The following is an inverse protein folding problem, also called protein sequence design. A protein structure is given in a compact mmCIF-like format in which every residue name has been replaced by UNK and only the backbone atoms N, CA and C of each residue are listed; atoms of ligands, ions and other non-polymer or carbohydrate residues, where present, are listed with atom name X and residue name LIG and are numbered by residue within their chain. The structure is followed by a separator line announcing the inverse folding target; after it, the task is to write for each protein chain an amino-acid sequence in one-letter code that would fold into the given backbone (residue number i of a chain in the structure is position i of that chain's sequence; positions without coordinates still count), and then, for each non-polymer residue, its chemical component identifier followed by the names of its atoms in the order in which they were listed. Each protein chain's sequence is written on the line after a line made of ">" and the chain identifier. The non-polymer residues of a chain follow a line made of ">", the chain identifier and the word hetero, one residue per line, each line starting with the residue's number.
data_IF_417823084902
#
_entry.id   IF_417823084902
#
_cell.length_a   1.000
_cell.length_b   1.000
_cell.length_c   1.000
_cell.angle_alpha   90.00
_cell.angle_beta   90.00
_cell.angle_gamma   90.00
#
_symmetry.space_group_name_H-M   'P 1'
#
loop_
_entity.id
_entity.type
_entity.pdbx_description
1 polymer ?
#
# COMPACT_ATOMS: atom_id res chain seq x y z
N UNK A 1 -15.19 13.60 22.04
CA UNK A 1 -13.91 14.40 21.51
C UNK A 1 -14.15 14.33 20.06
N UNK A 2 -14.09 15.28 18.99
CA UNK A 2 -14.65 15.44 17.91
C UNK A 2 -13.90 14.69 17.09
N UNK A 3 -14.51 13.90 15.66
CA UNK A 3 -13.70 12.83 15.48
C UNK A 3 -12.69 13.23 14.28
N UNK A 4 -12.53 14.28 13.92
CA UNK A 4 -11.21 15.14 13.64
C UNK A 4 -10.10 15.28 14.06
N UNK A 5 -10.13 15.10 15.70
CA UNK A 5 -9.17 15.93 16.33
C UNK A 5 -8.03 14.41 16.61
N UNK A 6 -8.74 13.08 16.51
CA UNK A 6 -7.92 11.86 16.62
C UNK A 6 -7.07 11.21 15.22
N UNK A 7 -7.72 11.19 14.31
CA UNK A 7 -7.34 11.15 12.69
C UNK A 7 -6.21 12.06 12.35
N UNK A 8 -5.96 13.33 12.78
CA UNK A 8 -4.98 14.35 12.06
C UNK A 8 -4.05 13.97 13.44
N UNK A 9 -3.92 13.29 14.54
CA UNK A 9 -3.04 13.08 15.79
C UNK A 9 -2.13 11.90 14.85
N UNK A 10 -3.14 10.88 13.94
CA UNK A 10 -2.45 9.61 14.02
C UNK A 10 -2.03 9.56 12.38
N UNK A 11 -2.46 10.23 11.55
CA UNK A 11 -2.86 10.41 10.10
C UNK A 11 -2.10 11.94 9.43
N UNK A 12 -0.99 12.51 10.19
CA UNK A 12 -0.53 14.13 9.39
C UNK A 12 -1.13 14.35 8.23
N UNK A 13 -1.13 13.72 7.34
CA UNK A 13 -0.47 13.42 5.96
C UNK A 13 -2.33 13.08 5.18
N UNK A 14 -3.07 13.64 6.20
CA UNK A 14 -5.12 13.28 5.44
C UNK A 14 -5.39 14.43 4.61
N UNK A 15 -4.70 15.47 4.75
CA UNK A 15 -5.51 16.91 3.90
C UNK A 15 -4.99 17.03 3.21
N UNK A 16 -5.59 17.92 2.28
CA UNK A 16 -5.68 18.09 0.70
C UNK A 16 -5.07 19.27 0.66
N UNK A 17 -3.76 19.70 -0.06
CA UNK A 17 -3.21 21.06 -0.16
C UNK A 17 -3.86 22.02 -0.60
N UNK A 18 -4.92 23.20 0.40
CA UNK A 18 -5.61 23.71 -0.05
C UNK A 18 -7.46 23.76 0.81
N UNK A 19 -7.46 22.89 1.20
CA UNK A 19 -8.20 22.74 1.83
C UNK A 19 -8.44 22.14 3.73
N UNK A 20 -9.41 22.33 4.37
CA UNK A 20 -8.58 21.89 5.64
C UNK A 20 -9.89 20.64 5.92
N UNK A 21 -10.62 20.22 4.41
CA UNK A 21 -11.22 18.69 4.95
C UNK A 21 -10.48 17.70 4.75
N UNK A 22 -10.42 16.52 5.44
CA UNK A 22 -9.82 15.26 5.86
C UNK A 22 -10.05 14.84 3.74
N UNK A 23 -9.61 14.11 2.79
CA UNK A 23 -9.71 13.41 2.14
C UNK A 23 -10.60 12.22 2.21
N UNK A 24 -10.73 11.55 3.12
CA UNK A 24 -11.82 10.43 3.44
C UNK A 24 -11.90 10.64 5.13
N UNK A 25 -13.59 9.90 5.27
CA UNK A 25 -14.45 10.15 6.28
C UNK A 25 -14.44 8.32 6.87
N UNK A 26 -15.80 8.56 7.54
CA UNK A 26 -15.22 7.02 8.87
C UNK A 26 -16.45 6.02 7.59
N UNK A 27 -16.78 6.21 6.42
CA UNK A 27 -16.90 5.55 5.84
C UNK A 27 -15.86 4.90 4.80
N UNK A 28 -14.40 5.28 4.99
CA UNK A 28 -13.49 4.20 4.09
C UNK A 28 -12.63 3.58 4.48
N UNK A 29 -13.05 3.21 5.68
CA UNK A 29 -11.81 2.21 6.66
C UNK A 29 -12.78 0.94 6.72
N UNK A 30 -12.01 -0.43 6.60
CA UNK A 30 -12.43 -1.34 7.37
C UNK A 30 -12.06 -1.40 8.29
N UNK A 31 -12.90 -2.16 9.31
CA UNK A 31 -12.43 -2.50 10.74
C UNK A 31 -12.13 -3.84 10.91
N UNK A 32 -11.09 -4.23 11.25
CA UNK A 32 -10.78 -5.53 11.53
C UNK A 32 -10.62 -5.68 12.91
N UNK A 33 -11.15 -6.68 13.83
CA UNK A 33 -10.91 -7.16 15.17
C UNK A 33 -10.18 -8.03 15.12
N UNK A 34 -9.07 -8.26 16.01
CA UNK A 34 -7.48 -8.52 16.21
C UNK A 34 -7.93 -9.32 17.57
N UNK A 35 -8.46 -10.42 17.58
CA UNK A 35 -8.99 -11.48 19.08
C UNK A 35 -7.28 -11.68 19.16
N UNK A 36 -6.55 -11.62 20.15
CA UNK A 36 -5.37 -11.31 20.98
C UNK A 36 -5.92 -13.20 21.58
N UNK A 37 -5.21 -14.35 21.63
CA UNK A 37 -5.40 -15.79 21.83
C UNK A 37 -4.63 -15.80 22.94
N UNK A 38 -5.39 -16.40 24.17
CA UNK A 38 -5.34 -16.31 25.59
C UNK A 38 -4.22 -16.66 25.97
N UNK A 39 -3.22 -16.89 26.73
CA UNK A 39 -1.72 -17.61 26.87
C UNK A 39 -3.05 -18.04 28.33
N UNK A 40 -2.67 -19.73 28.12
CA UNK A 40 -3.05 -20.33 29.20
C UNK A 40 -4.96 -20.46 29.87
N UNK A 41 -5.38 -20.84 28.76
CA UNK A 41 -6.47 -20.97 28.69
C UNK A 41 -7.73 -21.70 29.90
N UNK A 42 -7.35 -21.86 30.91
CA UNK A 42 -7.56 -22.14 32.63
C UNK A 42 -6.94 -21.08 33.73
N UNK A 43 -6.27 -20.53 33.44
CA UNK A 43 -5.71 -19.55 34.65
C UNK A 43 -6.72 -18.23 34.56
N UNK A 44 -6.85 -17.99 33.12
CA UNK A 44 -7.60 -16.43 33.22
C UNK A 44 -9.12 -16.12 33.75
N UNK A 45 -9.29 -17.32 33.88
CA UNK A 45 -10.47 -17.67 34.45
C UNK A 45 -11.08 -17.36 35.60
N UNK A 46 -9.69 -17.50 36.56
CA UNK A 46 -9.98 -17.50 37.93
C UNK A 46 -9.69 -16.54 38.74
N UNK A 47 -9.27 -15.61 38.05
CA UNK A 47 -8.07 -14.09 38.29
C UNK A 47 -8.90 -12.88 37.44
N UNK A 48 -10.14 -13.03 37.39
CA UNK A 48 -11.10 -12.09 37.23
C UNK A 48 -10.63 -11.40 35.81
N UNK A 49 -10.49 -11.65 34.79
CA UNK A 49 -9.81 -10.97 33.39
C UNK A 49 -10.76 -9.85 32.89
N UNK A 50 -11.04 -8.61 33.17
CA UNK A 50 -11.43 -7.57 32.79
C UNK A 50 -11.96 -7.97 31.08
N UNK A 51 -12.81 -7.56 30.85
CA UNK A 51 -13.13 -7.70 29.39
C UNK A 51 -12.21 -7.05 28.58
N UNK A 52 -11.41 -7.47 27.87
CA UNK A 52 -10.59 -7.39 26.78
C UNK A 52 -10.56 -6.49 25.53
N UNK A 53 -10.11 -5.62 25.70
CA UNK A 53 -9.87 -4.37 24.60
C UNK A 53 -10.06 -4.97 23.20
N UNK A 54 -10.49 -5.10 22.24
CA UNK A 54 -10.84 -5.60 21.09
C UNK A 54 -9.93 -4.24 20.45
N UNK A 55 -8.81 -4.56 19.60
CA UNK A 55 -8.29 -3.53 18.76
C UNK A 55 -8.82 -3.76 17.71
N UNK A 56 -9.54 -2.73 17.41
CA UNK A 56 -9.84 -2.52 16.09
C UNK A 56 -8.62 -1.51 15.17
N UNK A 57 -8.27 -2.07 14.24
CA UNK A 57 -7.35 -2.11 13.26
C UNK A 57 -8.54 -0.98 11.78
N UNK A 58 -7.62 0.32 11.58
CA UNK A 58 -8.74 0.27 10.66
C UNK A 58 -7.39 0.88 9.16
N UNK A 59 -8.11 0.70 8.64
CA UNK A 59 -7.28 0.49 7.20
C UNK A 59 -7.60 1.06 5.98
N UNK A 60 -7.03 1.88 5.11
CA UNK A 60 -7.17 2.70 4.08
C UNK A 60 -7.95 1.82 2.83
N UNK A 61 -8.91 1.92 2.31
CA UNK A 61 -9.05 1.12 0.89
C UNK A 61 -8.84 1.56 -0.52
N UNK A 62 -8.00 2.71 -0.62
CA UNK A 62 -7.86 3.21 -1.45
C UNK A 62 -6.05 3.10 -1.93
N UNK A 63 -5.67 1.87 -1.30
CA UNK A 63 -4.18 1.81 -1.13
C UNK A 63 -2.77 2.90 -1.87
N UNK A 64 -3.07 4.05 -1.05
CA UNK A 64 -2.56 5.43 -1.54
C UNK A 64 -1.09 4.74 -1.73
N UNK A 65 -0.43 4.21 -0.92
CA UNK A 65 1.21 3.94 -0.92
C UNK A 65 1.62 3.46 -2.18
N UNK A 66 1.12 2.50 -1.82
CA UNK A 66 1.28 1.30 -2.97
C UNK A 66 0.96 2.32 -4.74
N UNK A 67 0.06 3.04 -4.81
CA UNK A 67 -0.32 3.77 -5.84
C UNK A 67 0.69 4.63 -6.44
N UNK A 68 1.77 5.40 -5.11
CA UNK A 68 2.67 6.24 -5.02
C UNK A 68 3.93 5.40 -5.93
N UNK A 69 3.75 4.23 -5.51
CA UNK A 69 4.71 3.47 -5.51
C UNK A 69 5.01 3.04 -7.13
N UNK A 70 3.80 2.33 -7.84
CA UNK A 70 3.17 2.39 -8.88
C UNK A 70 4.17 3.84 -9.84
N UNK A 71 3.06 4.52 -9.27
CA UNK A 71 3.59 5.90 -10.08
C UNK A 71 5.18 6.02 -10.40
N UNK A 72 5.38 6.08 -9.14
CA UNK A 72 7.42 6.08 -9.32
C UNK A 72 7.78 5.31 -9.95
N UNK A 73 7.13 3.87 -10.13
CA UNK A 73 8.04 2.70 -11.18
C UNK A 73 7.55 3.25 -12.53
N UNK A 74 6.06 3.53 -12.74
CA UNK A 74 6.02 4.34 -14.41
C UNK A 74 6.37 5.06 -14.72
N UNK A 75 6.97 6.13 -13.97
CA UNK A 75 7.54 7.55 -14.25
C UNK A 75 9.10 7.10 -14.89
N UNK A 76 9.87 6.11 -13.67
CA UNK A 76 11.14 5.74 -14.09
C UNK A 76 11.20 5.06 -15.31
N UNK A 77 10.19 3.95 -15.81
CA UNK A 77 10.58 3.24 -16.60
C UNK A 77 9.98 4.00 -17.92
N UNK A 78 9.29 4.87 -17.57
CA UNK A 78 9.01 6.02 -19.12
C UNK A 78 10.27 6.63 -19.20
N UNK A 79 11.02 7.32 -18.24
CA UNK A 79 12.15 7.87 -18.70
C UNK A 79 13.17 7.29 -19.01
N UNK A 80 13.49 5.90 -18.64
CA UNK A 80 14.61 4.96 -18.99
C UNK A 80 14.34 4.53 -20.66
N UNK A 81 12.85 4.48 -21.58
CA UNK A 81 12.10 4.07 -22.36
C UNK A 81 11.78 4.65 -23.21
N UNK A 82 11.93 5.83 -23.53
CA UNK A 82 11.44 7.22 -23.88
C UNK A 82 11.49 6.85 -25.50
N UNK A 83 12.38 6.12 -26.53
CA UNK A 83 12.33 6.02 -27.26
C UNK A 83 11.16 4.66 -28.01
N UNK A 84 10.64 4.38 -26.68
CA UNK A 84 9.67 2.84 -27.18
C UNK A 84 8.25 3.04 -26.52
N UNK A 85 7.67 4.72 -25.40
CA UNK A 85 6.83 4.68 -25.26
C UNK A 85 6.44 6.60 -25.29
N UNK A 86 5.35 6.95 -26.11
CA UNK A 86 5.15 7.90 -26.47
C UNK A 86 4.63 8.71 -25.06
N UNK A 87 3.92 8.04 -24.32
CA UNK A 87 3.05 8.66 -23.40
C UNK A 87 3.50 7.54 -21.78
N UNK A 88 3.74 8.80 -20.64
CA UNK A 88 3.86 7.56 -19.49
C UNK A 88 2.26 6.78 -19.36
N UNK A 89 0.94 6.99 -19.88
CA UNK A 89 -0.55 5.80 -20.18
C UNK A 89 0.49 4.57 -21.31
N UNK A 90 1.13 4.60 -21.96
CA UNK A 90 1.19 3.50 -22.43
C UNK A 90 2.28 2.64 -21.56
N UNK A 91 2.75 2.82 -20.43
CA UNK A 91 3.30 2.22 -19.70
C UNK A 91 2.58 1.74 -18.55
N UNK A 92 1.58 2.23 -18.24
CA UNK A 92 1.03 2.08 -17.64
C UNK A 92 -0.13 0.54 -18.18
N UNK A 93 -0.44 1.09 -19.31
CA UNK A 93 -1.24 0.04 -20.19
C UNK A 93 -0.62 -1.55 -19.96
N UNK A 94 0.71 -1.28 -19.81
CA UNK A 94 1.05 -3.08 -19.78
C UNK A 94 1.01 -3.45 -18.81
N UNK A 95 0.62 -2.45 -17.42
CA UNK A 95 0.85 -3.34 -15.74
C UNK A 95 -0.76 -3.35 -16.19
N UNK A 96 -2.10 -2.40 -16.60
CA UNK A 96 -3.22 -3.13 -16.30
C UNK A 96 -3.65 -4.60 -17.40
N UNK A 97 -3.22 -4.12 -18.23
CA UNK A 97 -3.42 -5.80 -19.42
C UNK A 97 -3.06 -6.76 -18.32
N UNK A 98 -1.30 -6.46 -17.81
CA UNK A 98 -1.05 -7.74 -17.37
C UNK A 98 -1.76 -8.60 -16.36
N UNK A 99 -1.99 -7.50 -15.37
CA UNK A 99 -3.67 -7.88 -14.25
C UNK A 99 -4.73 -8.47 -14.90
N UNK A 100 -5.16 -7.50 -16.14
CA UNK A 100 -6.41 -8.36 -15.96
C UNK A 100 -6.47 -9.51 -16.96
N UNK A 101 -5.11 -9.61 -18.12
CA UNK A 101 -5.29 -10.80 -18.24
C UNK A 101 -4.96 -11.56 -17.59
N UNK A 102 -4.22 -11.93 -16.58
CA UNK A 102 -3.34 -12.66 -15.66
C UNK A 102 -1.97 -13.11 -16.29
N UNK A 103 -1.32 -12.12 -17.90
CA UNK A 103 -0.40 -12.43 -18.04
C UNK A 103 0.66 -11.18 -17.66
N UNK A 104 1.46 -12.06 -16.52
CA UNK A 104 2.12 -10.95 -16.30
C UNK A 104 3.85 -10.98 -16.67
N UNK A 105 4.07 -11.84 -17.82
CA UNK A 105 5.55 -12.23 -18.79
C UNK A 105 5.78 -11.16 -19.20
N UNK A 106 4.81 -9.81 -19.59
CA UNK A 106 5.13 -8.61 -20.47
C UNK A 106 5.60 -7.38 -19.16
N UNK A 107 4.88 -7.26 -18.57
CA UNK A 107 5.38 -6.33 -17.61
C UNK A 107 6.37 -6.69 -16.66
N UNK A 108 6.66 -8.01 -16.22
CA UNK A 108 7.90 -8.62 -15.59
C UNK A 108 9.30 -8.39 -16.56
N UNK A 109 9.29 -8.22 -18.06
CA UNK A 109 10.14 -8.88 -19.25
C UNK A 109 10.74 -6.93 -19.04
N UNK A 110 9.73 -6.02 -18.94
CA UNK A 110 9.84 -4.42 -19.09
C UNK A 110 10.39 -3.67 -18.08
N UNK A 111 9.98 -4.40 -16.52
CA UNK A 111 10.71 -4.57 -15.25
C UNK A 111 12.30 -4.92 -15.49
N UNK A 112 12.02 -5.99 -15.53
CA UNK A 112 13.88 -6.43 -16.20
C UNK A 112 14.93 -6.22 -17.04
N UNK A 113 14.05 -5.28 -18.38
CA UNK A 113 14.91 -5.18 -18.92
C UNK A 113 15.34 -3.61 -19.06
N UNK A 114 14.64 -2.83 -17.62
CA UNK A 114 14.61 -1.44 -17.45
C UNK A 114 15.59 -1.74 -16.27
N UNK A 115 15.49 -2.36 -15.69
CA UNK A 115 15.92 -1.98 -14.17
C UNK A 115 17.24 -3.13 -13.86
N UNK A 116 17.14 -4.17 -14.88
CA UNK A 116 18.19 -5.39 -14.13
C UNK A 116 17.45 -6.35 -13.70
N UNK A 117 18.03 -7.76 -14.01
CA UNK A 117 16.97 -9.21 -13.90
C UNK A 117 16.82 -8.96 -12.26
N UNK A 118 15.80 -9.44 -12.22
CA UNK A 118 15.11 -10.31 -10.81
C UNK A 118 14.40 -9.08 -10.16
N UNK A 119 14.59 -7.64 -10.65
CA UNK A 119 14.07 -6.61 -10.29
C UNK A 119 12.49 -6.59 -10.00
N UNK A 120 11.12 -7.05 -10.82
CA UNK A 120 9.91 -7.33 -11.00
C UNK A 120 10.38 -8.28 -9.60
N UNK A 121 11.00 -9.63 -9.28
CA UNK A 121 10.71 -10.29 -7.82
C UNK A 121 11.11 -10.44 -7.05
N UNK A 122 12.35 -8.66 -6.83
CA UNK A 122 12.37 -7.85 -5.97
C UNK A 122 11.25 -6.72 -5.01
N UNK A 123 10.44 -6.49 -6.06
CA UNK A 123 9.58 -5.34 -6.08
C UNK A 123 8.38 -6.65 -5.07
N UNK A 124 8.19 -8.02 -5.86
CA UNK A 124 6.95 -8.41 -4.78
C UNK A 124 7.56 -9.18 -3.90
N UNK A 125 9.04 -9.38 -3.66
CA UNK A 125 9.67 -10.04 -2.12
C UNK A 125 9.76 -8.93 -1.44
N UNK A 126 9.22 -7.11 -1.63
CA UNK A 126 9.03 -6.20 -0.33
C UNK A 126 7.69 -6.32 -0.40
N UNK A 127 6.37 -7.01 -0.38
CA UNK A 127 4.81 -6.11 -0.55
C UNK A 127 4.51 -6.31 0.40
N UNK A 128 4.92 -7.11 1.27
CA UNK A 128 4.70 -7.20 2.71
C UNK A 128 5.17 -5.94 3.75
N UNK A 129 6.37 -4.93 2.98
CA UNK A 129 6.91 -3.78 3.78
C UNK A 129 6.72 -2.81 3.05
N UNK A 130 5.92 -2.05 3.16
CA UNK A 130 5.85 -0.54 2.13
C UNK A 130 6.91 -0.19 2.24
N UNK A 131 7.42 0.50 2.84
CA UNK A 131 8.39 1.41 2.90
C UNK A 131 9.79 0.94 2.38
N UNK A 132 10.17 -0.57 2.79
CA UNK A 132 11.10 -1.27 1.64
C UNK A 132 10.71 -1.00 0.29
N UNK A 133 9.67 -1.46 -0.18
CA UNK A 133 9.49 -1.02 -1.42
C UNK A 133 9.70 0.00 -1.72
N UNK A 134 8.79 0.99 -1.43
CA UNK A 134 9.78 2.50 -1.77
C UNK A 134 10.29 2.88 -1.73
N UNK A 135 11.75 2.09 -0.76
CA UNK A 135 12.87 2.71 -0.82
C UNK A 135 13.81 2.08 -1.92
N UNK A 136 13.40 0.78 -2.42
CA UNK A 136 13.72 -0.13 -3.07
C UNK A 136 13.48 0.96 -4.61
N UNK A 137 12.10 1.05 -4.75
CA UNK A 137 11.75 1.81 -6.17
C UNK A 137 12.35 2.95 -6.37
N UNK A 138 12.94 3.82 -5.59
CA UNK A 138 13.00 5.17 -5.41
C UNK A 138 14.82 4.75 -5.95
N UNK A 139 15.83 4.03 -5.38
CA UNK A 139 16.77 3.73 -5.59
C UNK A 139 17.21 3.36 -7.45
N UNK A 140 15.95 2.99 -8.13
CA UNK A 140 16.33 2.39 -9.04
C UNK A 140 16.24 3.70 -9.90
#
# INVERSE_FOLDING_TARGET
>A
MQPSQYIIAKYPRTFISGSKEPLFNEDTFYANIEDKKPWGGAAGRLFGASEKLKRINTNCFTYELERKILNILIDKIFEKNSEKFQEREDVFEVFAKSIITGNILPMGRLIDSTFGRGTLRRIGELDQNIQEQENFVNSL
#
